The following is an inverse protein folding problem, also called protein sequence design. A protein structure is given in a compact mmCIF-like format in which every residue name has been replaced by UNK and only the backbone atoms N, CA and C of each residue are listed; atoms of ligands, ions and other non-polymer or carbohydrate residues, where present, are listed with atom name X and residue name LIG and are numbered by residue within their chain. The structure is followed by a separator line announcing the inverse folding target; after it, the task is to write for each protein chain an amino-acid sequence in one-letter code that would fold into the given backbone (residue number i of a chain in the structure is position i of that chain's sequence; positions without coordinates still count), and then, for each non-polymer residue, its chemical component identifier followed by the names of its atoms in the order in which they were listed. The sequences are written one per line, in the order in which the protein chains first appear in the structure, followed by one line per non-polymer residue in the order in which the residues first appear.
data_IF_893866177827
#
_entry.id   IF_893866177827
#
_cell.length_a   1.000
_cell.length_b   1.000
_cell.length_c   1.000
_cell.angle_alpha   90.00
_cell.angle_beta   90.00
_cell.angle_gamma   90.00
#
_symmetry.space_group_name_H-M   'P 1'
#
loop_
_entity.id
_entity.type
_entity.pdbx_description
1 polymer ?
#
# COMPACT_ATOMS: atom_id res chain seq x y z
N UNK A 1 6.27 25.02 68.08
CA UNK A 1 7.18 24.18 67.30
C UNK A 1 6.59 22.69 67.97
N UNK A 2 5.10 21.79 66.89
CA UNK A 2 4.78 20.80 66.59
C UNK A 2 4.22 20.63 65.49
N UNK A 3 5.27 20.26 64.20
CA UNK A 3 5.19 19.90 63.05
C UNK A 3 5.38 18.44 62.97
N UNK A 4 4.02 17.75 62.00
CA UNK A 4 4.56 16.66 61.41
C UNK A 4 3.15 15.93 61.12
N UNK A 5 2.55 16.12 60.38
CA UNK A 5 1.06 15.36 59.64
C UNK A 5 2.07 14.14 58.76
N UNK A 6 1.66 12.70 59.72
CA UNK A 6 1.68 11.96 58.15
C UNK A 6 0.93 11.46 57.63
N UNK A 7 0.55 12.33 56.36
CA UNK A 7 -0.64 12.20 55.42
C UNK A 7 -0.13 10.83 54.82
N UNK A 8 -0.37 9.92 54.81
CA UNK A 8 -0.17 8.53 54.29
C UNK A 8 -1.05 8.62 52.83
N UNK A 9 -1.04 8.86 51.80
CA UNK A 9 -1.70 8.97 50.24
C UNK A 9 -1.96 7.14 50.21
N UNK A 10 -2.76 6.84 50.71
CA UNK A 10 -3.21 5.43 50.28
C UNK A 10 -3.06 5.29 48.57
N UNK A 11 -2.01 4.74 48.26
CA UNK A 11 -2.14 3.87 46.99
C UNK A 11 -2.96 2.94 46.80
N UNK A 12 -4.26 2.87 46.60
CA UNK A 12 -5.11 1.53 46.50
C UNK A 12 -4.89 0.46 45.35
N UNK A 13 -3.71 -0.14 45.98
CA UNK A 13 -3.88 -1.26 44.83
C UNK A 13 -5.02 -1.96 44.19
N UNK A 14 -4.67 -1.45 42.88
CA UNK A 14 -5.35 -2.06 41.72
C UNK A 14 -5.69 -3.50 41.65
N UNK A 15 -6.16 -4.24 40.85
CA UNK A 15 -6.12 -5.41 40.78
C UNK A 15 -4.98 -6.25 39.60
N UNK A 16 -3.56 -5.75 40.30
CA UNK A 16 -2.37 -6.57 39.45
C UNK A 16 -2.14 -8.05 38.99
N UNK A 17 -3.58 -8.75 39.45
CA UNK A 17 -3.39 -10.46 39.44
C UNK A 17 -3.65 -10.63 38.01
N UNK A 18 -4.44 -9.54 36.93
CA UNK A 18 -4.73 -9.72 35.74
C UNK A 18 -3.39 -9.89 35.15
N UNK A 19 -2.98 -8.70 35.02
CA UNK A 19 -1.22 -8.29 34.74
C UNK A 19 -0.27 -9.84 35.40
N UNK A 20 -0.20 -9.90 36.39
CA UNK A 20 0.90 -11.23 36.46
C UNK A 20 -0.11 -12.36 35.73
N UNK A 21 -0.94 -13.08 35.66
CA UNK A 21 -1.54 -13.77 34.89
C UNK A 21 -1.19 -13.66 33.41
N UNK A 22 -1.34 -13.00 32.59
CA UNK A 22 -1.16 -12.84 31.43
C UNK A 22 0.45 -13.07 31.43
N UNK A 23 1.25 -12.42 32.28
CA UNK A 23 2.54 -12.38 32.07
C UNK A 23 3.33 -13.66 33.04
N UNK A 24 2.77 -14.18 33.60
CA UNK A 24 3.05 -15.83 34.10
C UNK A 24 2.30 -16.55 32.44
N UNK A 25 1.26 -16.68 32.03
CA UNK A 25 0.86 -17.40 31.30
C UNK A 25 1.70 -16.95 29.71
N UNK A 26 2.74 -16.38 29.92
CA UNK A 26 3.55 -15.96 29.09
C UNK A 26 4.86 -16.34 28.78
N UNK A 27 5.44 -16.96 30.31
CA UNK A 27 6.47 -17.57 30.71
C UNK A 27 7.62 -16.23 31.32
N UNK A 28 6.65 -15.09 31.63
CA UNK A 28 7.65 -13.71 31.67
C UNK A 28 8.09 -13.65 33.57
N UNK A 29 9.49 -13.79 33.63
CA UNK A 29 9.40 -13.44 35.31
C UNK A 29 8.73 -12.15 36.12
N UNK A 30 8.32 -11.98 36.77
CA UNK A 30 7.47 -11.43 37.54
C UNK A 30 8.34 -10.14 38.28
N UNK A 31 9.12 -10.85 38.78
CA UNK A 31 10.54 -10.00 39.95
C UNK A 31 11.08 -9.25 38.98
N UNK A 32 11.86 -9.59 37.17
CA UNK A 32 12.26 -8.76 36.33
C UNK A 32 11.51 -7.61 36.02
N UNK A 33 10.17 -7.62 35.80
CA UNK A 33 9.06 -6.91 35.60
C UNK A 33 8.60 -6.29 36.47
N UNK A 34 8.72 -6.54 37.97
CA UNK A 34 9.09 -5.65 38.62
C UNK A 34 9.99 -4.58 39.28
N UNK A 35 11.25 -5.16 37.89
CA UNK A 35 12.74 -4.26 38.36
C UNK A 35 12.84 -3.43 37.68
N UNK A 36 11.21 -3.44 36.74
CA UNK A 36 10.82 -2.62 35.43
C UNK A 36 11.42 -2.67 34.31
N UNK A 37 11.21 -4.08 33.96
CA UNK A 37 12.17 -4.58 32.39
C UNK A 37 10.71 -4.51 31.81
N UNK A 38 10.63 -4.66 30.39
CA UNK A 38 10.15 -4.94 29.57
C UNK A 38 10.26 -6.76 28.54
N UNK A 39 9.25 -7.09 29.15
CA UNK A 39 9.78 -8.78 28.68
C UNK A 39 8.89 -8.97 27.53
N UNK A 40 9.48 -9.96 26.66
CA UNK A 40 8.75 -10.20 25.47
C UNK A 40 8.85 -11.86 24.48
N UNK A 41 7.50 -12.42 24.52
CA UNK A 41 7.39 -13.92 24.63
C UNK A 41 7.35 -13.60 22.64
N UNK A 42 7.39 -14.56 22.22
CA UNK A 42 7.09 -15.25 20.88
C UNK A 42 6.36 -17.15 20.95
N UNK A 43 5.16 -16.63 20.93
CA UNK A 43 4.17 -17.78 21.28
C UNK A 43 3.91 -18.56 19.80
N UNK A 44 3.69 -20.14 19.66
CA UNK A 44 2.65 -20.18 18.82
C UNK A 44 1.77 -21.31 19.28
N UNK A 45 0.41 -20.22 19.32
CA UNK A 45 -0.83 -20.84 19.42
C UNK A 45 -1.42 -21.81 18.79
N UNK A 46 -1.34 -23.39 19.45
CA UNK A 46 -2.44 -24.26 18.44
C UNK A 46 -3.33 -24.71 17.94
N UNK A 47 -4.72 -23.05 18.44
CA UNK A 47 -6.30 -23.06 18.00
C UNK A 47 -6.74 -22.51 18.29
N UNK A 48 -7.58 -21.81 18.00
CA UNK A 48 -9.00 -20.57 17.67
C UNK A 48 -9.43 -20.17 19.45
N UNK A 49 -9.55 -21.50 20.00
CA UNK A 49 -9.99 -21.05 21.57
C UNK A 49 -9.04 -20.88 22.79
N UNK A 50 -7.57 -21.11 22.12
CA UNK A 50 -6.61 -20.74 23.21
C UNK A 50 -5.94 -19.61 22.52
N UNK A 51 -6.39 -19.21 21.24
CA UNK A 51 -5.83 -17.92 20.79
C UNK A 51 -7.27 -16.66 21.38
N UNK A 52 -8.87 -17.25 21.76
CA UNK A 52 -9.27 -16.51 21.94
C UNK A 52 -9.25 -15.86 23.51
N UNK A 53 -8.27 -16.56 24.13
CA UNK A 53 -8.41 -16.60 25.78
C UNK A 53 -7.20 -15.57 25.73
N UNK A 54 -6.21 -15.42 24.55
CA UNK A 54 -5.27 -14.93 24.48
C UNK A 54 -5.35 -12.95 24.31
N UNK A 55 -6.51 -13.30 23.44
CA UNK A 55 -6.54 -11.97 22.46
C UNK A 55 -7.92 -11.20 22.43
N UNK A 56 -9.05 -11.88 23.87
CA UNK A 56 -10.25 -11.00 24.41
C UNK A 56 -10.44 -11.19 26.09
N UNK A 57 -10.59 -10.27 26.48
CA UNK A 57 -10.56 -9.82 27.63
C UNK A 57 -11.86 -9.72 27.92
N UNK A 58 -13.02 -9.41 27.14
CA UNK A 58 -14.49 -8.67 27.32
C UNK A 58 -15.37 -10.13 27.72
N UNK A 59 -15.92 -9.54 28.65
CA UNK A 59 -16.83 -10.42 29.22
C UNK A 59 -18.08 -11.12 28.74
N UNK A 60 -18.83 -11.74 28.91
CA UNK A 60 -19.81 -12.41 28.25
C UNK A 60 -21.24 -11.57 27.81
N UNK A 61 -21.15 -10.37 28.80
CA UNK A 61 -22.16 -9.10 28.03
C UNK A 61 -21.55 -8.21 27.08
N UNK A 62 -20.06 -8.00 27.20
CA UNK A 62 -19.99 -7.02 26.10
C UNK A 62 -19.37 -8.06 24.94
N UNK A 63 -18.87 -9.24 25.07
CA UNK A 63 -18.89 -10.09 23.78
C UNK A 63 -20.36 -10.36 23.18
N UNK A 64 -21.37 -10.45 23.72
CA UNK A 64 -22.93 -10.55 23.38
C UNK A 64 -23.15 -9.43 22.45
N UNK A 65 -22.68 -8.22 23.09
CA UNK A 65 -23.29 -6.62 22.81
C UNK A 65 -22.58 -6.59 20.96
N UNK A 66 -21.36 -6.88 20.88
CA UNK A 66 -20.00 -6.89 19.95
C UNK A 66 -21.10 -7.78 18.75
N UNK A 67 -21.91 -8.51 18.87
CA UNK A 67 -22.00 -9.50 17.52
C UNK A 67 -23.08 -8.62 16.52
N UNK A 68 -23.90 -7.66 17.39
CA UNK A 68 -24.07 -6.61 15.93
C UNK A 68 -23.04 -5.58 15.09
N UNK A 69 -21.91 -5.71 15.76
CA UNK A 69 -20.34 -5.27 15.01
C UNK A 69 -20.37 -6.16 13.86
N UNK A 70 -20.92 -7.16 14.12
CA UNK A 70 -19.84 -8.49 12.87
C UNK A 70 -20.93 -8.54 11.64
N UNK A 71 -22.36 -8.17 12.12
CA UNK A 71 -23.54 -8.09 10.86
C UNK A 71 -23.55 -7.74 9.70
N UNK A 72 -22.83 -6.65 9.19
CA UNK A 72 -22.23 -5.99 8.03
C UNK A 72 -21.28 -6.38 7.09
N UNK A 73 -20.46 -7.76 7.47
CA UNK A 73 -19.82 -8.60 6.93
C UNK A 73 -20.28 -9.17 5.70
N UNK A 74 -21.60 -9.05 5.35
CA UNK A 74 -22.62 -10.24 4.37
C UNK A 74 -21.99 -10.25 2.78
N UNK A 75 -21.34 -8.96 2.87
CA UNK A 75 -20.36 -8.51 1.59
C UNK A 75 -19.45 -9.09 1.20
N UNK A 76 -18.37 -9.44 2.67
CA UNK A 76 -16.74 -9.92 2.24
C UNK A 76 -17.36 -11.78 2.42
N UNK A 77 -18.23 -11.96 2.81
CA UNK A 77 -18.31 -13.39 3.07
C UNK A 77 -18.10 -14.35 2.13
N UNK A 78 -18.32 -14.29 1.23
CA UNK A 78 -17.58 -14.58 -0.25
C UNK A 78 -15.82 -14.45 -0.30
N UNK A 79 -15.17 -13.47 -0.29
CA UNK A 79 -14.37 -13.34 0.12
C UNK A 79 -13.30 -14.44 0.83
N UNK A 80 -11.74 -14.28 0.59
CA UNK A 80 -11.36 -14.87 1.80
C UNK A 80 -11.01 -14.45 3.09
N UNK A 81 -11.02 -13.31 3.25
CA UNK A 81 -11.33 -12.26 4.19
C UNK A 81 -12.37 -12.98 4.84
N UNK A 82 -13.26 -13.25 4.28
CA UNK A 82 -14.94 -13.49 4.86
C UNK A 82 -14.18 -14.93 6.00
N UNK A 83 -13.34 -15.33 5.95
CA UNK A 83 -12.69 -16.61 7.20
C UNK A 83 -12.60 -15.61 8.30
N UNK A 84 -11.44 -15.10 7.91
CA UNK A 84 -10.41 -14.32 9.04
C UNK A 84 -11.89 -13.36 10.20
N UNK A 85 -12.68 -12.57 8.77
CA UNK A 85 -14.00 -11.72 9.89
C UNK A 85 -14.67 -12.79 10.28
N UNK A 86 -14.80 -13.69 10.35
CA UNK A 86 -15.24 -14.27 11.41
C UNK A 86 -14.44 -15.48 12.32
N UNK A 87 -13.38 -15.36 11.93
CA UNK A 87 -12.29 -16.20 13.38
C UNK A 87 -12.06 -14.70 14.26
N UNK A 88 -12.08 -13.30 13.74
CA UNK A 88 -12.38 -12.36 14.79
C UNK A 88 -13.58 -12.16 15.30
N UNK A 89 -14.77 -12.40 14.99
CA UNK A 89 -15.63 -12.53 15.57
C UNK A 89 -16.06 -13.60 16.56
N UNK A 90 -15.36 -14.82 16.32
CA UNK A 90 -15.19 -15.76 17.52
C UNK A 90 -14.56 -15.09 18.46
N UNK A 91 -13.26 -14.55 18.33
CA UNK A 91 -12.49 -13.96 19.49
C UNK A 91 -12.99 -13.30 20.20
N UNK A 92 -13.39 -11.87 19.72
CA UNK A 92 -14.13 -10.83 20.29
C UNK A 92 -14.83 -10.16 20.68
N UNK A 93 -16.27 -11.24 19.99
CA UNK A 93 -17.31 -10.74 20.18
C UNK A 93 -18.04 -12.80 20.45
N UNK A 94 -17.77 -13.74 20.39
CA UNK A 94 -17.74 -15.11 20.80
C UNK A 94 -19.24 -15.35 19.94
N UNK A 95 -18.85 -15.08 18.58
CA UNK A 95 -20.30 -15.75 17.27
C UNK A 95 -19.47 -17.18 17.22
N UNK A 96 -20.75 -17.97 17.27
CA UNK A 96 -20.21 -18.91 17.01
C UNK A 96 -19.43 -20.03 16.12
N UNK A 97 -18.44 -20.44 15.57
CA UNK A 97 -18.00 -20.97 14.46
C UNK A 97 -18.31 -22.34 14.10
N UNK A 98 -19.17 -22.39 12.51
CA UNK A 98 -19.47 -23.80 12.15
C UNK A 98 -18.17 -24.65 11.71
N UNK A 99 -18.54 -26.08 11.60
CA UNK A 99 -17.00 -26.83 11.10
C UNK A 99 -15.96 -26.52 10.22
N UNK A 100 -16.86 -26.31 9.39
CA UNK A 100 -16.46 -25.28 7.41
C UNK A 100 -15.13 -24.14 8.34
N UNK A 101 -15.68 -23.25 9.05
CA UNK A 101 -14.88 -22.21 9.36
C UNK A 101 -13.99 -22.97 10.22
N UNK A 102 -13.88 -23.47 10.96
CA UNK A 102 -12.74 -24.48 12.22
C UNK A 102 -11.99 -25.03 11.14
N UNK A 103 -12.34 -25.57 9.89
CA UNK A 103 -11.44 -26.45 9.27
C UNK A 103 -10.51 -25.61 8.70
N UNK A 104 -11.42 -24.39 7.81
CA UNK A 104 -10.36 -23.28 7.02
C UNK A 104 -9.50 -22.72 7.65
N UNK A 105 -10.23 -22.35 9.18
CA UNK A 105 -8.73 -21.87 10.38
C UNK A 105 -7.61 -22.28 10.58
N UNK A 106 -8.02 -23.22 10.64
CA UNK A 106 -7.05 -24.60 10.95
C UNK A 106 -5.46 -24.70 9.74
N UNK A 107 -5.57 -24.09 9.08
CA UNK A 107 -4.79 -23.35 7.81
C UNK A 107 -3.72 -22.47 8.38
N UNK A 108 -4.42 -21.65 9.09
CA UNK A 108 -3.95 -20.58 9.96
C UNK A 108 -3.32 -20.50 10.87
N UNK A 109 -3.41 -21.99 11.78
CA UNK A 109 -2.97 -22.12 13.05
C UNK A 109 -1.33 -23.57 12.42
N UNK A 110 -0.33 -23.33 13.64
CA UNK A 110 -0.09 -22.34 14.95
C UNK A 110 -0.32 -21.17 14.99
N UNK A 111 -1.07 -20.34 14.93
CA UNK A 111 -0.90 -18.81 14.79
C UNK A 111 0.24 -18.13 15.60
N UNK A 112 0.94 -17.23 14.64
CA UNK A 112 1.82 -16.48 15.81
C UNK A 112 1.79 -15.47 16.49
N UNK A 113 1.97 -15.40 17.80
CA UNK A 113 1.92 -14.76 18.84
C UNK A 113 2.66 -13.51 19.69
N UNK A 114 3.02 -12.59 19.51
CA UNK A 114 4.16 -12.22 20.03
C UNK A 114 3.47 -11.56 21.31
N UNK A 115 3.64 -11.63 22.53
CA UNK A 115 3.10 -11.34 24.08
C UNK A 115 4.30 -10.43 24.82
N UNK A 116 4.50 -8.92 24.69
CA UNK A 116 4.73 -8.07 25.64
C UNK A 116 4.10 -7.48 27.07
N UNK A 117 5.01 -7.68 28.17
CA UNK A 117 4.57 -7.36 29.33
C UNK A 117 5.20 -6.24 29.10
N UNK A 118 5.12 -5.08 30.48
CA UNK A 118 5.82 -4.20 31.67
C UNK A 118 5.34 -3.85 32.83
N UNK A 119 5.49 -3.99 33.61
CA UNK A 119 5.06 -3.91 34.71
C UNK A 119 4.79 -2.17 35.10
N UNK A 120 5.41 -0.92 34.57
CA UNK A 120 5.98 0.05 34.29
C UNK A 120 6.30 0.47 33.11
N UNK A 121 5.36 1.42 32.22
CA UNK A 121 5.56 2.27 30.99
C UNK A 121 5.82 3.60 31.15
N UNK A 122 6.81 4.60 31.25
CA UNK A 122 6.66 5.83 30.82
C UNK A 122 7.54 6.21 29.71
N UNK A 123 6.47 6.75 28.70
CA UNK A 123 6.76 7.18 27.45
C UNK A 123 6.79 8.92 27.82
N UNK A 124 8.11 9.43 27.39
CA UNK A 124 8.61 11.08 27.72
C UNK A 124 7.98 11.66 25.96
N UNK A 125 8.02 12.72 25.95
CA UNK A 125 7.40 13.38 24.76
C UNK A 125 8.18 13.12 23.68
N UNK A 126 7.14 12.77 22.74
CA UNK A 126 7.59 11.79 21.77
C UNK A 126 7.74 10.61 21.32
N UNK A 127 8.26 10.42 22.74
CA UNK A 127 8.09 8.61 22.42
C UNK A 127 7.15 8.16 21.51
N UNK A 128 7.84 6.81 20.75
CA UNK A 128 7.18 5.70 19.88
C UNK A 128 7.58 4.95 20.34
N UNK A 129 6.36 4.12 21.09
CA UNK A 129 6.49 2.36 21.46
C UNK A 129 5.84 1.44 20.69
N UNK A 130 6.52 1.27 19.41
CA UNK A 130 5.95 0.05 18.56
C UNK A 130 6.29 -0.83 18.97
N UNK A 131 4.93 -1.62 18.95
CA UNK A 131 4.65 -3.12 18.90
C UNK A 131 4.62 -3.83 18.52
N UNK A 132 4.73 -3.80 17.36
CA UNK A 132 4.23 -4.49 16.15
C UNK A 132 5.29 -6.11 15.91
N UNK A 133 4.65 -6.86 15.43
CA UNK A 133 5.34 -7.63 14.71
C UNK A 133 5.18 -8.35 13.38
N UNK A 134 6.34 -8.42 13.23
CA UNK A 134 6.55 -8.72 11.45
C UNK A 134 7.08 -9.75 11.40
N UNK A 135 6.34 -9.51 9.79
CA UNK A 135 7.18 -11.36 9.09
C UNK A 135 8.60 -11.88 9.11
N UNK A 136 9.43 -10.80 9.44
CA UNK A 136 10.93 -11.45 9.96
C UNK A 136 11.09 -11.51 11.32
N UNK A 137 10.23 -11.00 12.19
CA UNK A 137 10.54 -11.52 13.40
C UNK A 137 9.74 -13.30 13.70
N UNK A 138 9.10 -13.48 12.11
CA UNK A 138 9.02 -14.94 12.27
C UNK A 138 9.18 -15.84 10.93
N UNK A 139 10.15 -15.67 10.68
CA UNK A 139 10.73 -16.03 9.29
C UNK A 139 9.34 -16.84 8.67
N UNK A 140 8.73 -15.39 8.17
CA UNK A 140 7.93 -15.93 7.03
C UNK A 140 7.25 -14.91 6.26
N UNK A 141 5.81 -15.01 5.58
CA UNK A 141 5.74 -14.50 4.45
C UNK A 141 4.70 -13.12 4.83
N UNK A 142 5.03 -11.65 4.31
CA UNK A 142 4.30 -10.94 4.53
C UNK A 142 2.81 -10.89 4.76
N UNK A 143 2.22 -11.91 4.53
CA UNK A 143 1.13 -12.01 3.95
C UNK A 143 0.28 -12.85 5.10
N UNK A 144 1.11 -13.08 6.58
CA UNK A 144 0.92 -13.78 7.34
C UNK A 144 -0.05 -13.16 8.44
N UNK A 145 -0.72 -13.78 8.84
CA UNK A 145 -1.80 -12.65 10.32
C UNK A 145 -0.94 -13.20 11.02
N UNK A 146 -0.56 -12.08 11.87
CA UNK A 146 0.51 -12.20 13.26
C UNK A 146 -0.32 -11.26 13.96
N UNK A 147 -0.62 -11.62 15.30
CA UNK A 147 -1.08 -11.17 16.70
C UNK A 147 0.15 -10.52 17.90
N UNK A 148 -0.63 -10.04 18.28
CA UNK A 148 0.31 -9.32 19.20
C UNK A 148 -0.63 -8.73 20.71
N UNK A 149 0.12 -9.11 21.46
CA UNK A 149 -0.40 -8.87 23.33
C UNK A 149 0.24 -8.14 23.79
N UNK A 150 -0.46 -6.66 24.12
CA UNK A 150 0.43 -5.73 24.96
C UNK A 150 -0.51 -5.54 26.84
N UNK A 151 0.61 -6.57 26.99
CA UNK A 151 0.29 -6.01 28.39
C UNK A 151 1.17 -5.85 29.72
N UNK A 152 0.07 -4.36 30.50
CA UNK A 152 0.63 -3.81 30.88
C UNK A 152 0.05 -2.89 32.54
N UNK A 153 1.10 -2.94 33.54
CA UNK A 153 0.78 -2.48 35.13
C UNK A 153 0.09 -0.77 34.71
N UNK A 154 1.40 -0.26 34.31
CA UNK A 154 1.32 1.13 34.63
C UNK A 154 1.59 1.75 32.98
N UNK A 155 0.58 3.00 32.43
CA UNK A 155 1.06 3.37 31.70
C UNK A 155 0.70 4.97 32.02
N UNK A 156 2.12 5.24 31.67
CA UNK A 156 2.00 6.72 31.41
C UNK A 156 2.25 7.61 30.21
N UNK A 157 1.98 8.20 29.32
CA UNK A 157 1.86 8.41 28.19
C UNK A 157 2.68 10.40 28.20
N UNK A 158 3.70 10.86 28.13
CA UNK A 158 4.16 12.22 27.80
C UNK A 158 3.40 12.95 26.67
N UNK A 159 3.82 14.29 26.51
CA UNK A 159 3.33 15.20 25.54
C UNK A 159 3.61 14.34 24.07
N UNK A 160 2.53 14.02 23.13
CA UNK A 160 3.06 13.27 21.95
C UNK A 160 3.53 12.14 22.04
N UNK A 161 3.50 11.16 22.90
CA UNK A 161 3.87 10.25 23.00
C UNK A 161 2.92 8.94 22.59
N UNK A 162 3.10 7.59 21.74
CA UNK A 162 2.26 6.93 21.24
C UNK A 162 2.90 5.21 21.62
N UNK A 163 2.03 4.86 21.36
CA UNK A 163 1.42 3.61 21.24
C UNK A 163 0.92 2.88 20.14
N UNK A 164 2.33 1.72 19.36
CA UNK A 164 1.64 1.67 17.79
C UNK A 164 1.92 0.42 17.35
N UNK A 165 0.72 -0.07 17.14
CA UNK A 165 0.46 -1.69 16.04
C UNK A 165 0.83 -1.18 14.77
N UNK A 166 0.76 -2.19 14.02
CA UNK A 166 1.15 -2.16 12.30
C UNK A 166 0.90 -3.50 11.82
N UNK A 167 -0.52 -3.66 11.31
CA UNK A 167 -0.68 -4.60 10.40
C UNK A 167 -1.06 -6.08 11.55
N UNK A 168 -1.45 -5.66 12.82
CA UNK A 168 -1.31 -6.90 13.20
C UNK A 168 -2.73 -6.97 14.44
N UNK A 169 -3.28 -7.98 14.58
CA UNK A 169 -4.38 -8.73 15.33
C UNK A 169 -4.36 -8.17 16.89
N UNK A 170 -4.51 -6.93 16.91
CA UNK A 170 -3.97 -6.71 18.72
C UNK A 170 -5.04 -6.78 19.65
N UNK A 171 -4.25 -7.14 20.91
CA UNK A 171 -5.06 -7.18 22.40
C UNK A 171 -3.74 -5.88 23.10
N UNK A 172 -4.65 -4.86 23.91
CA UNK A 172 -4.38 -4.14 24.92
C UNK A 172 -4.56 -4.38 26.18
N UNK A 173 -4.41 -4.53 26.92
CA UNK A 173 -4.80 -4.52 28.90
C UNK A 173 -3.86 -3.66 29.22
N UNK A 174 -4.36 -2.58 30.13
CA UNK A 174 -4.10 -1.56 30.88
C UNK A 174 -4.58 -1.65 32.15
N UNK A 175 -3.66 -1.87 33.27
CA UNK A 175 -4.48 -1.96 34.32
C UNK A 175 -4.61 -0.24 35.36
N UNK A 176 -3.39 0.64 34.39
CA UNK A 176 -3.60 1.88 35.11
C UNK A 176 -3.14 2.77 34.32
N UNK A 177 -3.79 3.86 33.32
CA UNK A 177 -3.28 4.92 32.36
C UNK A 177 -3.25 6.31 32.78
N UNK A 178 -1.93 6.56 32.81
CA UNK A 178 -2.01 8.16 32.56
C UNK A 178 -1.85 9.10 31.65
N UNK A 179 -2.43 9.70 31.07
CA UNK A 179 -2.14 10.78 30.22
C UNK A 179 -1.94 12.14 30.44
N UNK A 180 -0.08 12.38 30.51
CA UNK A 180 0.23 13.90 31.33
C UNK A 180 -0.28 15.02 30.33
N UNK A 181 -0.60 15.02 28.88
CA UNK A 181 -0.84 16.10 28.26
C UNK A 181 -1.74 15.12 26.74
N UNK A 182 -3.00 16.63 26.84
CA UNK A 182 -3.80 16.51 25.67
C UNK A 182 -3.00 16.13 24.25
N UNK A 183 -3.17 15.60 23.17
CA UNK A 183 -2.57 15.83 21.71
C UNK A 183 -2.86 17.03 21.18
N UNK A 184 -2.19 18.20 20.39
CA UNK A 184 -2.45 19.26 20.27
C UNK A 184 -2.88 18.90 18.88
N UNK A 185 -4.06 19.60 18.48
CA UNK A 185 -4.71 19.76 16.88
C UNK A 185 -5.78 18.75 16.67
N UNK A 186 -5.70 18.02 15.42
CA UNK A 186 -6.40 17.05 15.31
C UNK A 186 -5.64 16.22 15.01
N UNK A 187 -6.86 14.85 15.33
CA UNK A 187 -6.32 13.37 15.36
C UNK A 187 -5.90 13.10 13.93
N UNK A 188 -4.86 12.23 14.06
CA UNK A 188 -4.67 11.84 12.80
C UNK A 188 -3.45 10.59 12.63
N UNK A 189 -2.54 10.84 11.74
CA UNK A 189 -1.51 9.27 11.52
C UNK A 189 -0.26 9.83 12.68
N UNK A 190 -0.08 10.80 13.37
CA UNK A 190 1.10 11.42 13.65
C UNK A 190 0.74 11.94 14.73
N UNK A 191 -0.99 11.78 15.47
CA UNK A 191 -1.09 13.02 16.37
C UNK A 191 -2.10 12.17 17.21
N UNK A 192 -1.82 11.31 18.21
CA UNK A 192 -2.44 10.18 18.41
C UNK A 192 -1.82 10.00 20.18
N UNK A 193 -2.61 9.46 21.05
CA UNK A 193 -2.14 8.26 21.88
C UNK A 193 -1.37 6.61 21.33
N UNK A 194 -2.39 6.47 20.88
CA UNK A 194 -2.62 4.94 20.64
C UNK A 194 -2.99 4.53 19.28
N UNK A 195 -1.85 4.14 17.80
CA UNK A 195 -2.16 4.02 16.05
C UNK A 195 -2.27 2.48 16.37
N UNK A 196 -3.35 2.31 15.69
CA UNK A 196 -3.92 1.12 15.18
C UNK A 196 -3.50 1.00 13.70
N UNK A 197 -2.54 1.27 12.88
CA UNK A 197 -2.35 1.34 11.55
C UNK A 197 -1.85 0.40 10.74
N UNK A 198 -1.72 0.64 9.32
CA UNK A 198 -1.73 -0.68 8.50
C UNK A 198 -0.29 -1.39 8.61
N UNK A 199 -0.52 -2.89 8.11
CA UNK A 199 0.21 -3.69 7.60
C UNK A 199 1.40 -1.94 6.48
N UNK A 200 2.57 -2.42 6.98
CA UNK A 200 3.47 -1.66 5.84
C UNK A 200 3.82 -2.15 4.49
N UNK A 201 2.88 -3.73 4.40
CA UNK A 201 3.18 -4.15 2.61
C UNK A 201 1.88 -4.12 2.39
N UNK A 202 1.86 -3.72 0.90
CA UNK A 202 0.55 -4.61 0.18
C UNK A 202 0.34 -5.65 0.23
N UNK A 203 -0.99 -6.14 0.27
CA UNK A 203 -1.82 -7.18 0.73
C UNK A 203 -2.18 -8.26 -0.58
N UNK A 204 -2.04 -7.86 -2.21
CA UNK A 204 -2.73 -8.54 -3.01
C UNK A 204 -1.81 -9.98 -2.71
N UNK A 205 -2.21 -11.13 -3.74
CA UNK A 205 -1.53 -12.18 -4.11
C UNK A 205 -1.14 -11.81 -5.25
N UNK A 206 0.13 -12.53 -5.66
CA UNK A 206 0.68 -13.08 -6.96
C UNK A 206 1.88 -11.67 -7.35
N UNK A 207 1.84 -10.40 -6.57
CA UNK A 207 2.55 -9.48 -7.02
C UNK A 207 3.65 -9.30 -6.44
N UNK A 208 4.64 -9.56 -6.56
CA UNK A 208 6.34 -8.68 -6.22
C UNK A 208 6.33 -7.46 -6.54
N UNK A 209 6.98 -6.50 -5.57
CA UNK A 209 7.27 -5.07 -6.17
C UNK A 209 6.90 -4.17 -4.74
N UNK A 210 7.13 -2.71 -5.68
CA UNK A 210 6.95 -1.78 -5.06
C UNK A 210 5.14 -1.17 -4.98
N UNK A 211 5.16 -0.01 -3.94
CA UNK A 211 3.29 -0.11 -3.74
C UNK A 211 3.08 0.72 -5.25
N UNK A 212 3.26 1.28 -5.75
CA UNK A 212 3.04 2.07 -7.05
C UNK A 212 3.82 1.16 -8.19
N UNK A 213 3.01 1.32 -8.97
CA UNK A 213 3.28 0.28 -10.50
C UNK A 213 4.43 0.72 -11.64
N UNK A 214 5.45 0.44 -11.73
CA UNK A 214 6.16 1.20 -12.40
C UNK A 214 5.55 1.56 -13.96
N UNK A 215 5.99 2.41 -14.72
CA UNK A 215 5.46 3.25 -15.67
C UNK A 215 5.88 2.24 -16.79
N UNK A 216 5.16 2.04 -18.11
CA UNK A 216 5.82 1.78 -19.42
C UNK A 216 6.96 2.05 -19.83
N UNK A 217 7.78 1.35 -20.29
CA UNK A 217 8.85 1.59 -21.33
C UNK A 217 8.71 2.42 -22.14
N UNK A 218 9.07 3.43 -22.81
CA UNK A 218 9.20 4.23 -24.34
C UNK A 218 9.39 3.01 -25.29
N UNK A 219 8.77 3.32 -26.74
CA UNK A 219 8.87 3.18 -27.72
C UNK A 219 9.71 3.08 -28.25
N UNK A 220 11.02 2.89 -29.16
CA UNK A 220 11.77 3.06 -29.56
C UNK A 220 11.55 3.74 -31.36
N UNK A 221 12.07 5.28 -31.42
CA UNK A 221 11.81 5.27 -32.90
C UNK A 221 12.34 4.63 -33.79
N UNK A 222 11.63 4.85 -35.11
CA UNK A 222 11.66 3.99 -36.38
C UNK A 222 13.04 5.08 -36.74
N UNK A 223 14.23 4.21 -37.58
CA UNK A 223 15.21 4.38 -38.59
C UNK A 223 14.90 5.01 -39.86
N UNK A 224 15.35 5.59 -39.79
CA UNK A 224 15.34 7.01 -41.10
C UNK A 224 15.40 5.72 -42.30
N UNK A 225 15.00 5.71 -43.38
CA UNK A 225 15.41 5.27 -44.72
C UNK A 225 16.38 5.66 -45.02
N UNK A 226 17.36 5.17 -45.83
CA UNK A 226 18.46 5.60 -46.98
C UNK A 226 17.97 6.26 -47.99
N UNK A 227 18.69 7.23 -48.13
CA UNK A 227 18.25 7.89 -49.42
C UNK A 227 18.86 7.75 -50.96
N UNK A 228 18.14 7.47 -52.12
CA UNK A 228 18.59 7.03 -53.44
C UNK A 228 19.96 7.35 -53.49
N UNK A 229 20.97 7.05 -54.40
CA UNK A 229 22.08 7.32 -54.87
C UNK A 229 21.79 8.36 -56.05
N UNK A 230 22.46 9.71 -56.28
CA UNK A 230 22.34 10.32 -57.43
C UNK A 230 23.50 10.32 -57.85
N UNK A 231 23.36 10.86 -59.29
CA UNK A 231 24.92 10.59 -60.48
C UNK A 231 26.10 12.04 -60.00
N UNK A 232 26.82 11.33 -59.79
CA UNK A 232 27.68 12.81 -59.67
C UNK A 232 28.20 13.37 -60.92
N UNK A 233 28.49 14.68 -61.11
CA UNK A 233 28.27 15.63 -62.11
C UNK A 233 30.06 15.66 -62.07
N UNK A 234 30.61 15.66 -63.08
CA UNK A 234 32.12 16.01 -63.34
C UNK A 234 32.48 17.15 -64.22
N UNK A 235 32.87 18.29 -63.97
CA UNK A 235 33.17 19.21 -64.72
C UNK A 235 33.75 18.45 -66.20
N UNK A 236 33.68 18.77 -67.55
CA UNK A 236 33.84 18.77 -68.52
C UNK A 236 34.15 19.89 -69.56
N UNK A 237 34.80 20.11 -70.60
CA UNK A 237 34.84 21.33 -71.72
C UNK A 237 33.44 21.16 -72.54
N UNK A 238 32.64 20.22 -72.46
CA UNK A 238 31.40 20.10 -73.04
C UNK A 238 30.12 20.07 -72.15
N UNK A 239 30.29 20.75 -71.20
CA UNK A 239 29.72 20.96 -70.23
C UNK A 239 29.61 19.54 -69.08
N UNK A 240 28.71 19.72 -67.78
CA UNK A 240 28.61 18.67 -66.76
C UNK A 240 28.51 17.15 -67.10
N UNK A 241 29.37 16.08 -67.51
CA UNK A 241 29.40 15.02 -67.70
C UNK A 241 28.92 13.95 -66.66
N UNK A 242 28.30 12.91 -66.11
CA UNK A 242 28.13 12.44 -65.58
C UNK A 242 29.59 10.98 -65.00
N UNK A 243 30.05 10.63 -63.89
CA UNK A 243 31.05 10.17 -63.63
C UNK A 243 30.73 8.56 -63.74
N UNK A 244 29.42 8.31 -63.92
CA UNK A 244 29.30 6.72 -64.02
C UNK A 244 27.46 6.83 -64.14
N UNK A 245 27.44 5.37 -64.86
CA UNK A 245 25.92 5.23 -64.60
C UNK A 245 25.17 4.41 -63.59
N UNK A 246 24.19 5.15 -62.46
CA UNK A 246 23.58 4.48 -61.89
C UNK A 246 22.49 3.50 -62.45
N UNK A 247 21.90 2.99 -61.63
CA UNK A 247 20.98 2.02 -61.62
C UNK A 247 19.42 2.50 -61.37
N UNK A 248 18.78 2.28 -62.04
CA UNK A 248 17.51 3.29 -62.05
C UNK A 248 17.19 2.75 -60.30
N UNK A 249 17.04 1.41 -60.16
CA UNK A 249 16.46 0.76 -58.59
C UNK A 249 17.41 1.62 -57.78
N UNK A 250 18.33 1.65 -57.73
CA UNK A 250 19.66 2.38 -56.79
C UNK A 250 19.35 3.46 -56.38
N UNK A 251 18.48 4.33 -57.35
CA UNK A 251 17.61 5.42 -57.13
C UNK A 251 16.92 6.03 -56.48
N UNK A 252 16.10 4.95 -55.93
CA UNK A 252 15.19 4.94 -55.20
C UNK A 252 15.79 5.10 -53.31
N UNK A 253 14.72 5.73 -52.59
CA UNK A 253 14.78 6.09 -51.52
C UNK A 253 14.03 4.64 -50.84
N UNK A 254 14.67 4.24 -49.95
CA UNK A 254 14.11 3.52 -48.79
C UNK A 254 12.97 4.14 -47.79
N UNK A 255 11.82 3.13 -47.61
CA UNK A 255 10.86 3.58 -46.97
C UNK A 255 11.75 3.98 -45.10
N UNK A 256 10.79 5.16 -44.55
CA UNK A 256 11.37 5.26 -43.08
C UNK A 256 10.78 4.10 -42.07
N UNK A 257 11.72 3.36 -41.44
CA UNK A 257 10.67 2.25 -40.10
C UNK A 257 10.32 2.74 -39.59
N UNK A 258 9.13 1.88 -38.92
CA UNK A 258 7.86 2.48 -38.22
C UNK A 258 8.23 2.41 -36.56
N UNK A 259 8.51 3.35 -35.77
CA UNK A 259 8.34 3.21 -34.23
C UNK A 259 7.44 2.12 -33.64
N UNK A 260 8.18 1.77 -32.51
CA UNK A 260 7.69 0.43 -31.74
C UNK A 260 6.70 1.24 -31.04
N UNK A 261 5.66 0.67 -29.97
CA UNK A 261 4.71 1.00 -29.11
C UNK A 261 5.31 1.24 -28.02
N UNK A 262 4.84 2.13 -26.92
CA UNK A 262 5.19 2.47 -25.59
C UNK A 262 4.45 1.30 -25.29
N UNK A 263 5.43 0.61 -23.81
CA UNK A 263 4.83 -0.19 -23.07
C UNK A 263 3.84 0.00 -22.04
N UNK A 264 2.78 -0.84 -21.58
CA UNK A 264 1.82 -0.59 -20.67
C UNK A 264 2.08 -0.16 -19.29
N UNK A 265 1.99 0.95 -18.40
CA UNK A 265 2.25 1.39 -17.43
C UNK A 265 1.35 -0.11 -16.08
N UNK A 266 2.19 -0.69 -15.22
CA UNK A 266 1.84 -1.86 -14.05
C UNK A 266 0.53 -0.80 -13.20
N UNK A 267 0.08 -1.95 -13.14
CA UNK A 267 -1.02 -1.28 -11.73
C UNK A 267 -0.87 -1.31 -10.17
N UNK A 268 -0.60 0.14 -9.87
CA UNK A 268 -0.46 -0.33 -8.30
C UNK A 268 -1.02 -1.45 -7.13
N UNK A 269 -0.83 -1.30 -6.41
CA UNK A 269 -0.69 -2.48 -5.58
C UNK A 269 -1.84 -1.80 -4.07
N UNK A 270 -2.57 -3.01 -3.56
CA UNK A 270 -3.88 -2.83 -2.55
C UNK A 270 -2.62 -2.70 -1.05
N UNK A 271 -3.21 -1.34 -1.07
CA UNK A 271 -2.87 -0.91 0.73
C UNK A 271 -2.85 -1.50 1.37
N UNK A 272 -2.20 -1.48 2.84
CA UNK A 272 -2.06 -2.91 3.85
C UNK A 272 -3.35 -2.42 4.76
N UNK A 273 -3.62 -3.45 5.58
CA UNK A 273 -4.88 -3.45 6.20
C UNK A 273 -4.44 -3.41 7.80
N UNK A 274 -5.69 -2.34 8.44
CA UNK A 274 -5.54 -1.86 9.56
C UNK A 274 -6.29 -3.38 10.27
N UNK A 275 -6.11 -3.92 11.08
CA UNK A 275 -6.69 -5.47 11.77
C UNK A 275 -7.52 -5.21 13.33
N UNK A 276 -8.08 -6.29 13.45
CA UNK A 276 -9.15 -5.95 14.39
C UNK A 276 -7.91 -5.53 15.69
N UNK A 277 -8.37 -4.70 16.68
CA UNK A 277 -8.04 -4.54 17.77
C UNK A 277 -8.67 -4.52 19.35
N UNK A 278 -8.39 -4.93 20.30
CA UNK A 278 -8.94 -4.86 21.26
C UNK A 278 -8.11 -4.08 22.71
N UNK A 279 -8.93 -2.82 23.07
CA UNK A 279 -7.66 -2.12 24.47
C UNK A 279 -8.86 -2.06 25.47
N UNK A 280 -8.42 -2.42 26.40
CA UNK A 280 -8.96 -2.73 27.99
C UNK A 280 -8.15 -1.79 28.55
N UNK A 281 -8.88 -0.97 29.34
CA UNK A 281 -8.26 -0.01 30.05
C UNK A 281 -8.98 -0.12 31.66
N UNK A 282 -7.97 -0.57 32.46
CA UNK A 282 -9.17 -0.97 33.82
C UNK A 282 -9.48 0.02 34.69
N UNK A 283 -8.31 1.04 34.67
CA UNK A 283 -8.79 2.46 35.38
C UNK A 283 -7.87 3.37 35.18
N UNK A 284 -7.53 4.59 35.20
CA UNK A 284 -7.31 5.99 35.05
C UNK A 284 -6.72 6.81 35.94
N UNK A 285 -5.91 7.20 36.30
CA UNK A 285 -5.33 8.30 37.08
C UNK A 285 -6.31 9.27 37.00
N UNK A 286 -6.23 9.82 38.48
CA UNK A 286 -7.46 11.10 38.78
C UNK A 286 -7.11 12.59 37.75
N UNK A 287 -5.82 12.66 37.51
CA UNK A 287 -5.40 13.82 37.28
C UNK A 287 -5.16 13.82 35.58
N UNK A 288 -5.42 12.45 34.50
CA UNK A 288 -5.66 11.71 33.46
C UNK A 288 -5.78 12.90 32.57
N UNK A 289 -5.11 13.38 31.29
CA UNK A 289 -5.88 13.88 30.15
C UNK A 289 -6.68 13.13 29.40
N UNK A 290 -6.90 13.35 27.99
CA UNK A 290 -7.90 12.25 27.16
C UNK A 290 -7.17 11.43 26.27
N UNK A 291 -7.40 10.60 26.09
CA UNK A 291 -6.94 9.55 25.42
C UNK A 291 -7.18 9.68 24.13
N UNK A 292 -6.09 9.58 22.90
CA UNK A 292 -6.67 9.92 21.81
C UNK A 292 -6.02 8.41 20.91
N UNK A 293 -7.01 7.73 19.96
CA UNK A 293 -6.88 6.54 19.73
C UNK A 293 -7.22 6.61 18.24
N UNK A 294 -6.24 6.32 16.93
CA UNK A 294 -6.21 6.64 15.47
C UNK A 294 -6.37 5.11 15.03
N UNK A 295 -6.88 4.98 13.93
CA UNK A 295 -7.10 3.64 12.99
C UNK A 295 -7.14 4.28 11.66
N UNK A 296 -6.42 3.50 10.88
CA UNK A 296 -6.47 3.83 9.28
C UNK A 296 -5.80 2.80 8.43
N UNK A 297 -6.19 1.85 7.57
CA UNK A 297 -5.90 1.40 6.56
C UNK A 297 -5.10 1.88 5.49
N UNK A 298 -3.85 1.41 4.80
CA UNK A 298 -2.95 2.08 3.86
C UNK A 298 -3.68 2.23 2.89
N UNK A 299 -3.36 3.57 2.20
CA UNK A 299 -3.73 3.65 0.94
C UNK A 299 -2.82 2.53 -0.62
N UNK A 300 -4.11 2.70 -1.60
CA UNK A 300 -3.82 1.95 -2.43
C UNK A 300 -2.42 2.70 -3.77
N UNK A 301 -1.52 1.94 -4.03
CA UNK A 301 -0.42 2.46 -5.07
C UNK A 301 -1.24 3.27 -5.98
N UNK A 302 -0.08 4.12 -6.57
CA UNK A 302 -0.29 4.81 -7.91
C UNK A 302 -0.28 3.22 -8.83
N UNK A 303 -1.50 3.92 -10.22
CA UNK A 303 -0.60 2.97 -11.43
C UNK A 303 0.52 3.75 -12.11
N UNK A 304 0.95 3.09 -12.76
CA UNK A 304 2.41 3.44 -13.76
C UNK A 304 1.70 4.37 -14.56
N UNK A 305 2.61 5.16 -15.33
CA UNK A 305 2.13 6.02 -16.81
C UNK A 305 2.34 4.37 -17.92
N UNK A 306 1.85 5.09 -19.11
CA UNK A 306 1.78 4.26 -20.27
C UNK A 306 3.22 4.96 -20.52
N UNK A 307 3.92 4.02 -21.46
CA UNK A 307 5.13 4.60 -22.26
C UNK A 307 4.68 5.34 -23.63
N UNK A 308 5.39 6.30 -24.26
CA UNK A 308 4.87 6.62 -25.60
C UNK A 308 5.63 6.19 -26.57
N UNK A 309 4.55 6.08 -27.52
CA UNK A 309 5.11 5.35 -28.76
C UNK A 309 5.65 5.87 -29.22
N UNK A 310 7.23 5.15 -30.18
CA UNK A 310 8.13 5.48 -30.71
C UNK A 310 7.74 6.78 -32.03
N UNK A 311 8.60 7.53 -32.24
CA UNK A 311 8.38 8.00 -33.49
C UNK A 311 8.38 7.37 -34.85
N UNK A 312 7.99 7.55 -36.21
CA UNK A 312 8.57 6.94 -37.38
C UNK A 312 9.30 7.32 -38.12
N UNK A 313 10.33 6.83 -38.74
CA UNK A 313 10.92 6.99 -39.26
C UNK A 313 10.92 8.05 -40.78
N UNK A 314 11.86 9.02 -40.92
CA UNK A 314 11.49 9.52 -42.31
C UNK A 314 11.68 8.43 -43.58
N UNK A 315 11.14 8.42 -44.29
CA UNK A 315 11.44 8.56 -45.61
C UNK A 315 13.07 8.36 -46.57
N UNK A 316 13.64 7.95 -46.73
CA UNK A 316 14.36 8.54 -47.70
C UNK A 316 14.49 9.24 -48.70
N UNK A 317 15.36 9.95 -49.62
CA UNK A 317 14.84 11.00 -50.76
C UNK A 317 15.04 9.87 -52.13
N UNK A 318 14.52 10.28 -53.01
CA UNK A 318 15.02 9.81 -54.14
C UNK A 318 16.11 10.61 -54.51
N UNK A 319 17.24 9.31 -55.69
CA UNK A 319 18.01 9.87 -56.23
C UNK A 319 17.56 10.04 -57.58
N UNK A 320 19.01 10.61 -58.45
CA UNK A 320 18.74 11.03 -59.79
C UNK A 320 19.77 9.97 -60.31
N UNK A 321 18.84 8.91 -61.34
CA UNK A 321 20.27 8.18 -62.25
C UNK A 321 20.63 8.43 -63.72
N UNK A 322 20.93 7.61 -64.20
CA UNK A 322 21.12 8.16 -65.85
C UNK A 322 22.46 8.00 -66.02
N UNK A 323 22.48 7.70 -67.65
CA UNK A 323 23.95 8.43 -67.91
C UNK A 323 24.78 9.45 -68.40
N UNK A 324 23.64 10.40 -68.67
CA UNK A 324 23.89 11.52 -68.84
C UNK A 324 23.04 12.66 -68.12
N UNK A 325 23.45 13.92 -68.07
CA UNK A 325 22.13 14.70 -67.70
C UNK A 325 20.84 15.06 -68.24
N UNK A 326 21.13 14.61 -69.63
CA UNK A 326 19.51 14.29 -70.49
C UNK A 326 19.24 12.99 -70.69
N UNK A 327 19.72 11.95 -69.87
CA UNK A 327 19.22 10.60 -70.06
C UNK A 327 18.62 10.67 -68.57
N UNK A 328 17.87 11.58 -67.58
CA UNK A 328 17.96 11.41 -66.05
C UNK A 328 16.89 10.14 -66.11
N UNK A 329 16.66 9.37 -65.05
CA UNK A 329 16.25 8.92 -64.38
C UNK A 329 15.82 9.15 -63.02
N UNK A 330 14.80 9.15 -62.45
CA UNK A 330 14.48 9.65 -61.23
C UNK A 330 14.02 8.47 -60.27
N UNK A 331 14.90 8.16 -59.45
CA UNK A 331 14.26 7.75 -58.33
C UNK A 331 12.84 7.83 -57.60
N UNK A 332 11.98 6.65 -56.83
CA UNK A 332 10.90 6.64 -56.01
C UNK A 332 11.44 7.25 -55.00
N UNK A 333 10.89 8.55 -54.13
CA UNK A 333 10.95 8.71 -52.69
C UNK A 333 10.94 7.51 -52.01
N UNK A 334 11.31 7.01 -50.51
CA UNK A 334 10.37 6.10 -49.25
C UNK A 334 9.56 7.07 -48.73
N UNK A 335 8.60 6.07 -48.27
CA UNK A 335 7.72 6.54 -47.32
C UNK A 335 7.90 6.74 -46.32
N UNK A 336 7.38 7.62 -45.39
CA UNK A 336 7.33 7.67 -44.24
C UNK A 336 7.22 6.76 -43.44
N UNK A 337 7.70 6.21 -42.19
CA UNK A 337 7.43 4.90 -41.17
C UNK A 337 6.07 5.33 -40.24
N UNK A 338 5.39 4.48 -39.47
CA UNK A 338 4.76 4.84 -39.23
C UNK A 338 5.15 4.91 -37.46
N UNK A 339 4.32 5.99 -36.63
CA UNK A 339 4.66 6.04 -35.35
C UNK A 339 3.60 4.94 -34.89
N UNK A 340 4.89 4.34 -33.24
CA UNK A 340 4.11 3.83 -32.53
C UNK A 340 3.13 3.73 -31.74
N UNK A 341 1.82 3.37 -31.14
CA UNK A 341 0.96 3.43 -30.30
C UNK A 341 1.71 4.15 -28.85
N UNK A 342 0.97 4.44 -28.25
CA UNK A 342 1.42 5.01 -26.38
C UNK A 342 0.67 3.83 -26.07
N UNK A 343 1.73 3.15 -24.99
CA UNK A 343 0.96 2.06 -24.02
C UNK A 343 -0.12 2.92 -23.09
N UNK A 344 -1.21 2.10 -22.76
CA UNK A 344 -1.61 2.23 -21.78
C UNK A 344 -1.40 2.90 -19.81
N UNK A 345 -2.23 3.66 -18.92
CA UNK A 345 -1.74 3.41 -17.87
C UNK A 345 -1.96 2.32 -16.95
N UNK A 346 -1.18 2.17 -15.76
CA UNK A 346 -2.15 1.37 -14.78
C UNK A 346 -3.22 1.88 -14.11
N UNK A 347 -3.69 0.39 -13.52
CA UNK A 347 -5.02 1.31 -12.89
C UNK A 347 -4.62 1.36 -11.35
N UNK A 348 -4.72 2.28 -10.61
CA UNK A 348 -4.37 2.76 -9.41
C UNK A 348 -4.85 1.06 -8.24
N UNK A 349 -4.48 0.76 -7.25
CA UNK A 349 -4.23 -0.08 -6.55
C UNK A 349 -5.42 0.49 -5.73
N UNK A 350 -6.50 -0.90 -4.93
CA UNK A 350 -7.47 -0.04 -3.90
C UNK A 350 -7.10 -0.11 -2.49
N UNK A 351 -7.90 0.52 -1.45
CA UNK A 351 -7.35 0.66 -0.21
C UNK A 351 -7.22 -0.27 0.15
N UNK A 352 -6.44 -0.31 1.64
CA UNK A 352 -6.39 -1.72 2.38
C UNK A 352 -7.84 -1.50 3.06
N UNK A 353 -7.97 -2.94 3.67
CA UNK A 353 -9.29 -3.06 4.49
C UNK A 353 -8.99 -2.76 6.26
N UNK A 354 -10.20 -2.26 6.62
CA UNK A 354 -10.42 -2.08 8.30
C UNK A 354 -11.39 -2.93 8.38
N UNK A 355 -10.52 -3.06 9.92
CA UNK A 355 -11.55 -4.11 11.17
C UNK A 355 -11.87 -3.47 11.99
N UNK A 356 -12.89 -3.49 13.14
CA UNK A 356 -13.21 -2.92 14.29
C UNK A 356 -11.93 -3.33 15.34
N UNK A 357 -12.63 -1.84 16.26
CA UNK A 357 -11.30 -2.14 17.26
C UNK A 357 -12.19 -1.14 18.27
N UNK A 358 -12.20 -2.46 19.29
CA UNK A 358 -13.26 -2.19 20.56
C UNK A 358 -12.30 -1.64 21.90
N UNK A 359 -12.43 -0.56 22.78
CA UNK A 359 -12.12 -0.14 23.77
C UNK A 359 -12.82 -0.19 24.99
N UNK A 360 -12.90 -0.75 25.87
CA UNK A 360 -13.23 -1.33 26.64
C UNK A 360 -12.82 -0.11 28.25
N UNK A 361 -13.57 0.12 29.07
CA UNK A 361 -13.18 0.89 30.21
C UNK A 361 -13.98 1.31 31.20
N UNK A 362 -13.76 1.94 32.04
CA UNK A 362 -14.61 2.15 33.34
C UNK A 362 -16.05 3.57 32.62
N UNK A 363 -16.75 3.12 32.70
CA UNK A 363 -18.36 3.52 32.21
C UNK A 363 -17.93 4.85 31.98
N UNK A 364 -17.90 5.69 33.92
CA UNK A 364 -17.43 7.09 34.26
C UNK A 364 -17.03 8.12 33.48
N UNK A 365 -15.36 6.98 33.35
CA UNK A 365 -14.39 8.14 32.64
C UNK A 365 -14.34 7.53 30.74
N UNK A 366 -15.90 7.06 30.28
CA UNK A 366 -15.35 6.47 28.49
C UNK A 366 -15.22 8.30 28.02
N UNK A 367 -15.63 9.27 28.30
CA UNK A 367 -15.40 11.02 28.26
C UNK A 367 -13.92 11.51 28.07
N UNK A 368 -13.17 10.25 28.19
CA UNK A 368 -11.81 10.83 28.81
C UNK A 368 -11.48 9.90 26.99
N UNK A 369 -11.93 9.07 26.47
CA UNK A 369 -11.20 9.09 25.06
C UNK A 369 -11.93 9.38 24.07
N UNK A 370 -10.88 10.22 22.78
CA UNK A 370 -11.58 10.29 21.97
C UNK A 370 -10.83 9.52 20.77
N UNK A 371 -11.59 9.19 19.94
CA UNK A 371 -11.17 8.35 18.90
C UNK A 371 -11.37 8.99 17.18
N UNK A 372 -10.22 8.40 16.49
CA UNK A 372 -10.75 9.09 14.61
C UNK A 372 -10.49 7.59 13.84
N UNK A 373 -11.35 7.50 13.09
CA UNK A 373 -10.80 6.40 11.93
C UNK A 373 -10.80 7.19 10.93
N UNK A 374 -10.03 6.93 9.75
CA UNK A 374 -9.79 7.45 8.43
C UNK A 374 -10.46 6.51 7.42
N UNK A 375 -11.08 6.78 6.38
CA UNK A 375 -10.99 5.64 5.06
C UNK A 375 -9.78 5.92 4.33
N UNK A 376 -9.32 4.45 3.84
CA UNK A 376 -8.23 4.14 3.25
C UNK A 376 -8.22 4.47 1.61
N UNK A 377 -7.45 5.13 1.20
CA UNK A 377 -7.75 5.74 -0.09
C UNK A 377 -7.70 4.64 -0.93
N UNK A 378 -8.13 4.87 -2.50
CA UNK A 378 -7.82 4.36 -3.77
C UNK A 378 -6.17 4.69 -4.33
N UNK A 379 -5.72 3.97 -4.96
CA UNK A 379 -4.54 4.64 -5.71
C UNK A 379 -4.83 5.83 -7.19
N UNK A 380 -4.34 6.75 -7.54
CA UNK A 380 -4.28 7.24 -8.45
C UNK A 380 -4.03 6.41 -9.80
N UNK A 381 -5.08 6.31 -11.11
CA UNK A 381 -4.66 6.14 -11.86
C UNK A 381 -3.53 6.37 -13.14
N UNK A 382 -2.90 5.38 -13.37
CA UNK A 382 -1.46 6.36 -14.54
C UNK A 382 -2.32 6.47 -15.42
N UNK A 383 -1.44 7.86 -16.29
CA UNK A 383 -1.82 8.05 -17.67
C UNK A 383 -1.43 7.58 -18.68
N UNK A 384 -2.24 7.45 -19.85
CA UNK A 384 -1.60 6.92 -21.07
C UNK A 384 -0.79 7.63 -21.98
N UNK A 385 0.23 6.80 -22.40
CA UNK A 385 1.36 7.62 -23.23
C UNK A 385 0.62 8.04 -24.42
N UNK A 386 1.19 9.05 -24.67
CA UNK A 386 1.49 10.08 -26.39
C UNK A 386 1.88 8.64 -27.47
N UNK A 387 1.07 8.38 -28.55
CA UNK A 387 1.20 7.60 -29.80
C UNK A 387 2.81 8.40 -30.33
N UNK A 388 3.78 7.98 -31.05
CA UNK A 388 4.64 8.52 -31.97
C UNK A 388 3.74 9.14 -32.89
N UNK A 389 4.70 10.19 -33.85
CA UNK A 389 3.96 10.52 -34.66
C UNK A 389 4.64 9.94 -35.75
N UNK A 390 4.06 9.67 -37.20
CA UNK A 390 4.17 9.60 -37.85
C UNK A 390 5.34 10.14 -38.87
N UNK A 391 6.30 9.37 -39.50
CA UNK A 391 7.65 10.11 -40.25
C UNK A 391 6.80 10.08 -41.73
N UNK A 392 7.83 11.53 -42.16
CA UNK A 392 7.65 12.13 -43.30
C UNK A 392 8.14 11.24 -44.46
N UNK A 393 7.63 11.42 -45.39
CA UNK A 393 7.76 10.61 -46.70
C UNK A 393 9.26 11.75 -47.16
N UNK A 394 10.45 10.81 -47.86
CA UNK A 394 11.02 11.63 -48.85
C UNK A 394 10.92 12.44 -49.47
N UNK A 395 11.84 13.20 -50.43
CA UNK A 395 11.49 13.95 -50.95
C UNK A 395 12.12 13.72 -52.97
N UNK A 396 10.55 13.47 -52.95
CA UNK A 396 10.40 12.99 -54.75
C UNK A 396 11.24 14.09 -55.75
N UNK A 397 11.91 13.92 -56.27
CA UNK A 397 12.44 14.61 -57.79
C UNK A 397 11.76 15.40 -59.14
N UNK A 398 10.29 14.00 -59.10
CA UNK A 398 9.13 14.64 -60.08
C UNK A 398 8.27 14.49 -59.12
N UNK A 399 7.08 15.22 -59.54
CA UNK A 399 5.83 15.69 -58.69
C UNK A 399 4.39 14.64 -58.79
N UNK A 400 5.28 13.55 -59.55
CA UNK A 400 4.44 12.21 -60.26
C UNK A 400 3.99 11.73 -59.26
N UNK A 401 3.79 11.48 -58.13
CA UNK A 401 3.89 9.88 -57.13
C UNK A 401 3.48 10.76 -55.45
N UNK A 402 2.52 10.99 -55.15
CA UNK A 402 2.64 11.64 -54.24
C UNK A 402 2.29 10.26 -52.67
N UNK A 403 3.57 10.45 -51.99
CA UNK A 403 3.79 9.21 -51.54
C UNK A 403 3.83 9.46 -49.90
N UNK A 404 2.78 8.28 -49.26
CA UNK A 404 2.20 9.16 -48.11
C UNK A 404 2.89 9.03 -46.70
N UNK A 405 2.35 9.89 -45.69
CA UNK A 405 3.68 10.16 -44.52
C UNK A 405 2.97 8.98 -43.49
N UNK A 406 3.84 8.61 -43.02
CA UNK A 406 3.38 7.55 -41.91
C UNK A 406 2.46 8.18 -41.07
N UNK A 407 1.61 6.96 -40.80
CA UNK A 407 0.10 7.02 -40.01
C UNK A 407 0.72 7.56 -38.33
N UNK A 408 0.44 8.64 -37.59
CA UNK A 408 0.86 8.95 -35.86
C UNK A 408 0.17 7.71 -35.37
N UNK A 409 0.65 7.10 -34.60
CA UNK A 409 0.30 6.27 -33.71
C UNK A 409 -0.98 6.53 -32.76
N UNK A 410 -1.57 6.29 -32.05
CA UNK A 410 -3.06 6.47 -30.87
C UNK A 410 -2.24 6.37 -29.70
N UNK A 411 -2.90 7.57 -29.10
CA UNK A 411 -2.55 7.53 -27.60
C UNK A 411 -3.00 6.27 -27.24
N UNK A 412 -2.58 6.32 -25.76
CA UNK A 412 -2.91 5.13 -24.89
C UNK A 412 -4.14 5.24 -23.61
N UNK A 413 -4.94 4.81 -23.58
CA UNK A 413 -5.99 5.32 -22.28
C UNK A 413 -5.18 4.93 -21.30
N UNK A 414 -5.76 6.35 -20.44
CA UNK A 414 -5.39 6.12 -19.09
C UNK A 414 -6.30 4.43 -18.15
N UNK A 415 -5.18 5.06 -16.89
CA UNK A 415 -5.89 3.48 -15.92
C UNK A 415 -7.16 4.08 -15.50
N UNK A 416 -7.50 3.36 -14.64
CA UNK A 416 -8.91 3.65 -13.64
C UNK A 416 -8.19 3.84 -12.39
N UNK A 417 -8.68 4.83 -11.43
CA UNK A 417 -8.44 5.26 -10.18
C UNK A 417 -8.57 3.46 -9.15
N UNK A 418 -8.23 3.36 -8.24
CA UNK A 418 -8.27 2.13 -7.04
C UNK A 418 -9.45 2.57 -6.49
N UNK A 419 -10.17 1.66 -5.78
CA UNK A 419 -11.54 1.82 -5.00
C UNK A 419 -10.90 1.86 -3.55
N UNK A 420 -11.48 3.11 -3.44
CA UNK A 420 -11.41 3.36 -2.02
C UNK A 420 -11.97 2.34 -0.59
N UNK A 421 -11.85 2.49 0.66
CA UNK A 421 -12.35 1.51 1.41
C UNK A 421 -12.73 2.45 2.60
N UNK A 422 -14.08 1.95 3.72
CA UNK A 422 -14.09 2.13 4.54
C UNK A 422 -13.65 2.17 5.57
N UNK A 423 -13.80 3.90 6.95
CA UNK A 423 -12.56 3.67 7.86
C UNK A 423 -13.34 2.44 8.80
N UNK A 424 -11.90 2.06 9.80
CA UNK A 424 -12.31 1.07 10.77
C UNK A 424 -14.05 1.43 11.95
N UNK A 425 -14.39 0.95 12.07
CA UNK A 425 -15.37 0.93 13.28
C UNK A 425 -14.92 1.25 14.78
N UNK A 426 -14.64 2.15 15.39
CA UNK A 426 -14.28 2.47 16.44
C UNK A 426 -15.80 2.09 17.59
N UNK A 427 -15.65 1.51 18.45
CA UNK A 427 -16.92 0.76 19.53
C UNK A 427 -16.28 1.52 21.15
N UNK A 428 -16.37 2.18 21.80
CA UNK A 428 -16.28 3.15 23.03
C UNK A 428 -17.17 1.85 24.29
N UNK A 429 -16.83 1.26 25.12
CA UNK A 429 -18.06 0.02 25.86
C UNK A 429 -19.11 -0.26 24.98
N UNK A 430 -18.67 -1.08 24.03
CA UNK A 430 -19.55 -1.24 22.82
C UNK A 430 -20.70 -0.70 22.22
N UNK A 431 -20.43 0.71 22.42
CA UNK A 431 -20.79 2.26 21.38
C UNK A 431 -20.26 2.29 20.55
N UNK A 432 -20.71 2.39 19.57
CA UNK A 432 -20.36 2.89 17.74
C UNK A 432 -19.80 4.43 17.94
N UNK A 433 -18.35 4.73 17.52
CA UNK A 433 -18.43 6.11 17.86
C UNK A 433 -17.68 6.63 16.49
N UNK A 434 -17.10 5.75 15.96
CA UNK A 434 -16.27 6.50 14.71
C UNK A 434 -16.56 5.29 13.52
#
# INVERSE_FOLDING_TARGET
MVSGNLATIGTRQLPLAEFEMIAAAAGHDISELEAGQIATAWLRVSDIHTLRKWMSHADETARRKRLRSFDDFGGRARLWQGVHDRGEAYIFAGKPLDQRDVERMAAHFPARLKVVSARNIELAAGDVFDVSATAENWDVGTREELYTVLNIGSLTLGPGARVVVRGNVFSMVVQHLNVLASQAGEIGADSHHIGILPTPHPVDSRLSGPLDGPSGIKGSDGQPGRDGHSINLRASIFGPAAAGAIPADDCNGSDGGSGTNGGDGRRGRTGGMCKSAEITIRSFAHTTHRLTVFCQAGQGGRGGAGGKGGDGGRGGNAGRGGSSFHDSQFGNAGAGGNGGDGGRGGNGGNGGISSNVFISCPPDRAHLIKVKAVESQGGFAGQGGAGGRGGMPGNGITATATIAPGVPGRPGASGLVGRSRPKARIHINEILKS
#
